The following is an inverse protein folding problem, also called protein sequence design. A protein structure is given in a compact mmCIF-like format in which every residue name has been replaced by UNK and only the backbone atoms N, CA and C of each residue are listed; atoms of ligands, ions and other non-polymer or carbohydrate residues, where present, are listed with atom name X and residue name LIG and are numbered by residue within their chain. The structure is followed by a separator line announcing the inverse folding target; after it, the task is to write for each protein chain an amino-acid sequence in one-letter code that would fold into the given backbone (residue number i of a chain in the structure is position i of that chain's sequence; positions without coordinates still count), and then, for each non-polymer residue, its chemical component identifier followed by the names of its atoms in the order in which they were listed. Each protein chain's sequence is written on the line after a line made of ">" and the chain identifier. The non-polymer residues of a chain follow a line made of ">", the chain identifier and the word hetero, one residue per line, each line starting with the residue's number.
data_IF_952790629125
#
_entry.id   IF_952790629125
#
_cell.length_a   1.000
_cell.length_b   1.000
_cell.length_c   1.000
_cell.angle_alpha   90.00
_cell.angle_beta   90.00
_cell.angle_gamma   90.00
#
_symmetry.space_group_name_H-M   'P 1'
#
loop_
_entity.id
_entity.type
_entity.pdbx_description
1 polymer ?
#
# COMPACT_ATOMS: atom_id res chain seq x y z
N UNK A 1 48.72 -32.80 22.70
CA UNK A 1 49.15 -31.80 21.32
C UNK A 1 48.23 -32.32 20.51
N UNK A 2 46.35 -31.80 20.99
CA UNK A 2 45.59 -32.10 20.03
C UNK A 2 44.33 -30.58 21.04
N UNK A 3 44.67 -30.03 20.69
CA UNK A 3 43.37 -28.58 20.56
C UNK A 3 43.64 -27.55 19.79
N UNK A 4 44.67 -27.37 18.68
CA UNK A 4 44.48 -26.10 17.80
C UNK A 4 43.38 -26.50 16.67
N UNK A 5 42.81 -27.26 16.00
CA UNK A 5 42.52 -27.19 15.01
C UNK A 5 40.33 -27.04 14.80
N UNK A 6 40.40 -26.99 15.97
CA UNK A 6 38.71 -26.98 16.50
C UNK A 6 38.21 -25.44 16.08
N UNK A 7 39.21 -24.75 16.57
CA UNK A 7 38.42 -22.99 16.52
C UNK A 7 38.60 -22.30 15.17
N UNK A 8 39.08 -23.12 14.24
CA UNK A 8 39.34 -22.44 12.84
C UNK A 8 38.33 -22.58 11.92
N UNK A 9 37.81 -23.87 11.84
CA UNK A 9 36.72 -24.20 11.18
C UNK A 9 35.15 -23.11 11.38
N UNK A 10 35.09 -23.09 12.26
CA UNK A 10 33.67 -21.89 13.09
C UNK A 10 33.67 -20.67 12.24
N UNK A 11 34.75 -19.91 12.46
CA UNK A 11 34.74 -18.99 10.71
C UNK A 11 34.32 -19.27 9.52
N UNK A 12 35.11 -20.06 9.23
CA UNK A 12 34.73 -20.45 7.75
C UNK A 12 32.93 -20.68 6.87
N UNK A 13 32.27 -21.23 7.54
CA UNK A 13 30.65 -20.89 7.69
C UNK A 13 29.75 -20.39 8.32
N UNK A 14 30.25 -19.24 8.79
CA UNK A 14 28.76 -18.11 8.62
C UNK A 14 28.47 -17.46 7.20
N UNK A 15 27.49 -18.50 7.04
CA UNK A 15 26.73 -18.06 5.58
C UNK A 15 25.95 -17.26 5.63
N UNK A 16 25.37 -16.54 6.91
CA UNK A 16 24.15 -15.80 7.52
C UNK A 16 25.38 -14.24 7.01
N UNK A 17 26.47 -14.38 7.21
CA UNK A 17 27.39 -12.97 6.87
C UNK A 17 27.37 -12.73 4.85
N UNK A 18 27.28 -13.96 4.76
CA UNK A 18 27.61 -13.94 3.13
C UNK A 18 26.22 -12.79 2.34
N UNK A 19 24.92 -13.27 2.86
CA UNK A 19 23.76 -12.98 1.99
C UNK A 19 23.49 -13.58 1.38
N UNK A 20 23.78 -14.90 1.31
CA UNK A 20 23.61 -15.92 0.28
C UNK A 20 21.61 -16.39 0.49
N UNK A 21 21.25 -16.07 1.86
CA UNK A 21 20.09 -16.44 2.20
C UNK A 21 19.22 -14.70 2.24
N UNK A 22 18.79 -14.81 1.11
CA UNK A 22 17.93 -13.40 0.72
C UNK A 22 16.45 -13.96 1.82
N UNK A 23 16.69 -13.43 3.20
CA UNK A 23 15.34 -13.73 3.88
C UNK A 23 14.26 -12.83 3.52
N UNK A 24 13.09 -13.71 2.83
CA UNK A 24 12.14 -12.94 2.52
C UNK A 24 11.53 -12.48 3.25
N UNK A 25 11.42 -10.80 2.64
CA UNK A 25 11.20 -9.56 3.90
C UNK A 25 9.30 -9.51 3.51
N UNK A 26 9.02 -10.54 4.58
CA UNK A 26 7.75 -10.95 4.65
C UNK A 26 7.19 -9.76 5.51
N UNK A 27 7.55 -8.50 5.59
CA UNK A 27 7.21 -7.29 5.84
C UNK A 27 6.65 -6.66 4.81
N UNK A 28 5.28 -5.70 5.22
CA UNK A 28 5.14 -4.40 4.86
C UNK A 28 4.68 -3.58 5.66
N UNK A 29 4.91 -1.99 4.81
CA UNK A 29 4.55 -0.73 5.53
C UNK A 29 3.15 -0.40 4.63
N UNK A 30 2.07 -0.17 5.61
CA UNK A 30 0.95 0.75 5.31
C UNK A 30 1.21 2.47 5.19
N UNK A 31 1.10 3.08 4.62
CA UNK A 31 1.02 4.88 4.61
C UNK A 31 -0.40 5.25 4.39
N UNK A 32 -0.60 6.09 5.29
CA UNK A 32 -1.90 7.06 5.15
C UNK A 32 -1.63 8.16 5.35
N UNK A 33 -1.60 9.11 3.85
CA UNK A 33 -1.09 10.24 3.49
C UNK A 33 -2.50 11.10 3.53
N UNK A 34 -2.45 11.50 5.20
CA UNK A 34 -3.40 12.46 5.68
C UNK A 34 -3.22 13.81 5.13
N UNK A 35 -4.03 14.75 5.74
CA UNK A 35 -3.98 16.14 5.18
C UNK A 35 -3.33 16.82 6.74
N UNK A 36 -3.82 16.65 7.74
CA UNK A 36 -2.91 16.92 8.91
C UNK A 36 -1.73 16.01 9.80
N UNK A 37 -1.99 14.91 9.39
CA UNK A 37 -0.67 13.87 9.19
C UNK A 37 -0.93 12.76 8.04
N UNK A 38 0.81 12.09 8.55
CA UNK A 38 0.80 10.83 8.04
C UNK A 38 1.16 10.02 8.78
N UNK A 39 0.50 8.51 8.44
CA UNK A 39 0.74 7.66 9.59
C UNK A 39 1.16 6.50 8.76
N UNK A 40 2.24 5.44 9.40
CA UNK A 40 2.67 4.54 8.87
C UNK A 40 2.72 3.39 9.56
N UNK A 41 2.70 2.20 9.65
CA UNK A 41 2.52 0.85 10.11
C UNK A 41 3.13 -0.33 9.64
N UNK A 42 4.23 -0.71 9.74
CA UNK A 42 4.54 -2.13 9.60
C UNK A 42 4.28 -3.26 10.31
N UNK A 43 3.87 -3.89 9.38
CA UNK A 43 3.68 -5.48 9.73
C UNK A 43 4.29 -6.30 9.28
N UNK A 44 4.30 -7.49 9.86
CA UNK A 44 4.81 -8.97 9.40
C UNK A 44 3.84 -10.02 9.22
N UNK A 45 3.80 -10.79 8.26
CA UNK A 45 2.89 -12.00 8.44
C UNK A 45 3.91 -13.19 8.83
N UNK A 46 3.22 -14.06 10.14
CA UNK A 46 4.01 -14.94 10.30
C UNK A 46 2.66 -16.05 11.22
N UNK A 47 2.52 -17.12 10.47
CA UNK A 47 1.74 -18.17 10.80
C UNK A 47 0.21 -18.02 9.84
N UNK A 48 0.28 -17.27 9.09
CA UNK A 48 -0.91 -16.63 8.53
C UNK A 48 -1.78 -15.51 9.00
N UNK A 49 -0.99 -14.90 10.44
CA UNK A 49 -1.09 -13.57 10.94
C UNK A 49 -0.62 -12.57 11.01
N UNK A 50 -1.23 -11.47 10.82
CA UNK A 50 -0.23 -9.99 10.91
C UNK A 50 0.04 -10.17 12.43
N UNK A 51 1.23 -9.46 12.50
CA UNK A 51 2.46 -9.25 13.69
C UNK A 51 2.59 -7.98 13.41
N UNK A 52 2.44 -6.81 14.10
CA UNK A 52 2.91 -5.48 14.40
C UNK A 52 4.33 -5.60 14.72
N UNK A 53 5.01 -4.79 13.74
CA UNK A 53 6.41 -4.76 14.28
C UNK A 53 7.12 -2.72 14.88
N UNK A 54 6.13 -2.21 13.81
CA UNK A 54 6.42 -0.70 14.44
C UNK A 54 5.49 0.05 13.53
N UNK A 55 5.00 0.83 14.41
CA UNK A 55 4.38 2.33 13.87
C UNK A 55 4.96 3.90 14.50
N UNK A 56 3.96 4.91 13.77
CA UNK A 56 4.38 6.42 13.41
C UNK A 56 3.56 7.14 13.05
N UNK A 57 3.11 8.26 13.81
CA UNK A 57 2.53 9.17 13.16
C UNK A 57 2.99 10.59 13.28
N UNK A 58 2.96 11.49 12.27
CA UNK A 58 3.65 12.70 11.90
C UNK A 58 3.00 14.01 10.98
N UNK A 59 2.75 14.56 12.02
CA UNK A 59 1.88 16.15 11.67
C UNK A 59 2.47 16.74 10.27
N UNK A 60 1.64 16.82 9.84
CA UNK A 60 1.93 18.12 8.26
C UNK A 60 1.94 19.29 8.22
N UNK A 61 1.62 19.54 9.82
CA UNK A 61 1.43 21.54 9.65
C UNK A 61 3.03 22.20 10.05
N UNK A 62 3.99 21.62 10.65
CA UNK A 62 5.03 21.86 10.78
C UNK A 62 6.36 22.32 9.45
N UNK A 63 6.02 21.19 8.41
CA UNK A 63 6.39 20.86 7.38
C UNK A 63 6.10 22.28 6.30
N UNK A 64 5.20 22.62 6.76
CA UNK A 64 4.56 24.37 5.74
C UNK A 64 4.07 25.21 6.94
N UNK A 65 5.24 25.54 7.73
CA UNK A 65 4.91 26.49 8.78
C UNK A 65 3.59 26.63 9.85
N UNK A 66 2.91 25.79 9.04
CA UNK A 66 1.63 25.59 10.23
C UNK A 66 1.24 25.02 11.82
N UNK A 67 0.20 25.13 12.63
CA UNK A 67 0.58 24.47 13.32
C UNK A 67 0.55 23.02 13.73
N UNK A 68 0.78 22.14 14.51
CA UNK A 68 0.27 21.10 14.67
C UNK A 68 -0.86 20.74 14.07
N UNK A 69 -1.78 19.41 13.95
CA UNK A 69 -2.87 19.60 13.74
C UNK A 69 -4.00 20.35 12.56
N UNK A 70 -3.38 21.64 12.20
CA UNK A 70 -3.64 22.25 11.00
C UNK A 70 -3.73 21.28 9.64
N UNK A 71 -4.35 21.47 8.70
CA UNK A 71 -4.40 20.58 7.37
C UNK A 71 -3.60 21.31 6.59
N UNK A 72 -2.63 20.23 5.97
CA UNK A 72 -1.43 20.90 5.00
C UNK A 72 -1.78 20.19 3.98
N UNK A 73 -1.37 20.87 2.74
CA UNK A 73 -0.45 20.28 1.16
C UNK A 73 0.11 20.99 1.01
N UNK A 74 0.95 19.43 1.28
CA UNK A 74 2.67 19.45 1.69
C UNK A 74 3.17 19.57 -0.25
N UNK A 75 4.32 20.45 -0.53
CA UNK A 75 4.78 20.02 -1.87
C UNK A 75 5.57 18.79 -2.22
N UNK A 76 5.34 18.16 -2.86
CA UNK A 76 6.01 17.10 -3.18
C UNK A 76 7.73 16.64 -2.08
N UNK A 77 8.49 18.27 -2.72
CA UNK A 77 9.87 17.56 -1.89
C UNK A 77 9.33 17.54 -0.20
N UNK A 78 8.39 18.51 0.48
CA UNK A 78 7.97 18.47 1.60
C UNK A 78 7.86 17.36 2.07
N UNK A 79 7.10 16.47 1.37
CA UNK A 79 6.43 15.12 1.27
C UNK A 79 7.03 14.15 1.58
N UNK A 80 8.44 14.03 0.21
CA UNK A 80 9.25 13.44 0.50
C UNK A 80 10.57 13.90 2.43
N UNK A 81 10.48 14.95 2.69
CA UNK A 81 11.14 15.03 3.92
C UNK A 81 10.49 14.21 4.49
N UNK A 82 9.07 14.58 5.32
CA UNK A 82 8.13 14.20 6.19
C UNK A 82 8.10 12.96 6.32
N UNK A 83 8.04 11.81 5.13
CA UNK A 83 8.17 10.50 5.42
C UNK A 83 9.48 10.29 5.26
N UNK A 84 11.20 10.69 5.14
CA UNK A 84 12.03 10.38 5.61
C UNK A 84 12.12 10.35 6.62
N UNK A 85 11.54 11.20 7.85
CA UNK A 85 11.44 11.80 9.22
C UNK A 85 10.77 10.89 9.97
N UNK A 86 9.40 10.27 9.35
CA UNK A 86 8.52 9.13 9.87
C UNK A 86 9.53 7.90 9.82
N UNK A 87 10.10 7.53 8.21
CA UNK A 87 10.25 6.55 8.65
C UNK A 87 11.37 6.26 9.67
N UNK A 88 12.33 7.34 9.92
CA UNK A 88 13.66 7.34 10.18
C UNK A 88 12.89 7.01 12.02
N UNK A 89 11.82 7.60 12.14
CA UNK A 89 11.63 8.13 13.98
C UNK A 89 10.76 6.56 14.42
N UNK A 90 9.96 6.26 13.25
CA UNK A 90 9.63 4.99 13.77
C UNK A 90 10.14 3.50 13.52
N UNK A 91 11.62 3.69 12.85
CA UNK A 91 12.25 2.32 12.07
C UNK A 91 11.67 1.75 11.27
N UNK A 92 11.03 2.00 10.33
CA UNK A 92 10.47 1.61 9.18
C UNK A 92 11.65 1.04 8.37
N UNK A 93 11.85 -0.51 8.05
CA UNK A 93 12.74 -1.17 7.77
C UNK A 93 12.47 -1.85 6.07
N UNK A 94 11.44 -1.98 6.18
CA UNK A 94 11.10 -3.04 4.87
C UNK A 94 10.82 -2.09 4.11
N UNK A 95 10.84 -2.47 2.77
CA UNK A 95 10.78 -1.92 1.22
C UNK A 95 9.47 -1.72 0.26
N UNK A 96 8.65 -3.00 1.09
CA UNK A 96 7.41 -3.50 0.76
C UNK A 96 6.45 -2.65 1.05
N UNK A 97 5.79 -1.41 0.27
CA UNK A 97 4.95 -0.33 0.64
C UNK A 97 3.65 -0.54 0.25
N UNK A 98 2.59 -0.21 0.85
CA UNK A 98 1.45 -0.38 0.43
C UNK A 98 1.03 1.66 0.90
N UNK A 99 0.13 2.11 -0.05
CA UNK A 99 0.17 3.31 0.06
C UNK A 99 -1.68 3.25 -0.06
N UNK A 100 -2.29 4.27 0.87
CA UNK A 100 -3.84 5.03 0.90
C UNK A 100 -3.76 6.66 0.36
N UNK A 101 -4.75 6.63 -0.57
CA UNK A 101 -4.40 7.79 -1.47
C UNK A 101 -5.45 8.39 -0.53
N UNK A 102 -5.89 9.79 -0.44
CA UNK A 102 -6.67 10.75 -0.21
C UNK A 102 -8.19 10.69 -0.66
N UNK A 103 -9.20 10.51 -0.62
CA UNK A 103 -10.20 10.58 -1.62
C UNK A 103 -10.33 11.86 -1.94
N UNK A 104 -9.94 12.88 -1.60
CA UNK A 104 -9.75 14.17 -2.39
C UNK A 104 -8.90 14.33 -3.29
N UNK A 105 -7.44 13.64 -3.36
CA UNK A 105 -6.94 13.63 -4.39
C UNK A 105 -6.72 12.66 -5.60
N UNK A 106 -8.18 11.86 -5.50
CA UNK A 106 -8.87 10.95 -6.63
C UNK A 106 -10.37 11.32 -6.95
N UNK A 107 -10.76 11.05 -8.09
CA UNK A 107 -11.80 10.77 -8.93
C UNK A 107 -12.02 9.23 -8.64
N UNK A 108 -13.14 9.01 -8.09
CA UNK A 108 -14.26 7.51 -7.66
C UNK A 108 -15.25 8.28 -8.74
N UNK A 109 -16.00 7.41 -9.43
CA UNK A 109 -17.40 7.04 -10.19
C UNK A 109 -17.67 5.58 -10.46
N UNK A 110 -18.95 5.50 -10.66
CA UNK A 110 -19.13 4.84 -11.13
C UNK A 110 -19.66 4.32 -12.51
N UNK A 111 -19.22 3.82 -13.40
CA UNK A 111 -20.21 3.84 -14.81
C UNK A 111 -20.38 2.84 -15.01
N UNK A 112 -21.87 2.79 -15.86
CA UNK A 112 -22.33 1.85 -16.30
C UNK A 112 -21.78 1.27 -18.14
N UNK A 113 -21.69 0.20 -18.54
CA UNK A 113 -21.30 -0.58 -19.66
C UNK A 113 -22.33 -1.03 -19.91
N UNK A 114 -22.79 -1.94 -20.97
CA UNK A 114 -23.24 -2.58 -21.62
C UNK A 114 -22.38 -4.09 -21.02
N UNK A 115 -23.25 -5.55 -20.97
CA UNK A 115 -22.81 -6.70 -20.49
C UNK A 115 -21.75 -6.92 -21.97
N UNK A 116 -20.42 -7.21 -21.70
CA UNK A 116 -19.87 -7.73 -22.98
C UNK A 116 -18.07 -7.95 -21.32
N UNK A 117 -17.84 -8.59 -22.78
CA UNK A 117 -16.00 -9.65 -22.18
C UNK A 117 -15.17 -8.69 -21.55
N UNK A 118 -14.60 -9.33 -20.60
CA UNK A 118 -13.85 -8.37 -20.00
C UNK A 118 -12.40 -7.89 -20.62
N UNK A 119 -11.96 -8.06 -21.97
CA UNK A 119 -11.09 -7.44 -23.12
C UNK A 119 -11.45 -6.22 -23.39
N UNK A 120 -13.32 -6.31 -23.94
CA UNK A 120 -13.88 -5.16 -24.56
C UNK A 120 -14.44 -4.23 -23.21
N UNK A 121 -14.53 -4.47 -21.93
CA UNK A 121 -14.41 -3.84 -20.60
C UNK A 121 -12.76 -3.07 -20.96
N UNK A 122 -12.23 -3.56 -20.75
CA UNK A 122 -10.75 -3.06 -20.65
C UNK A 122 -10.11 -1.98 -21.99
N UNK A 123 -10.75 -2.30 -23.01
CA UNK A 123 -10.98 -1.01 -24.21
C UNK A 123 -11.97 0.22 -23.52
N UNK A 124 -13.39 -0.68 -23.47
CA UNK A 124 -14.22 0.85 -23.48
C UNK A 124 -14.03 1.54 -22.08
N UNK A 125 -13.24 1.28 -21.10
CA UNK A 125 -13.16 2.22 -19.44
C UNK A 125 -12.22 3.35 -19.88
N UNK A 126 -11.28 3.10 -20.10
CA UNK A 126 -10.50 4.52 -20.44
C UNK A 126 -10.99 5.45 -21.31
N UNK A 127 -12.06 4.96 -22.50
CA UNK A 127 -12.95 5.79 -23.54
C UNK A 127 -14.16 6.49 -22.76
N UNK A 128 -14.35 5.51 -21.85
CA UNK A 128 -15.55 6.13 -20.88
C UNK A 128 -15.20 7.53 -19.90
N UNK A 129 -14.14 6.57 -19.49
CA UNK A 129 -13.48 7.24 -18.12
C UNK A 129 -13.30 9.15 -18.82
N UNK A 130 -12.87 9.50 -19.82
CA UNK A 130 -12.75 10.48 -20.43
C UNK A 130 -13.87 11.71 -20.28
N UNK A 131 -15.32 10.62 -20.00
CA UNK A 131 -16.07 11.96 -20.24
C UNK A 131 -16.06 12.42 -18.56
N UNK A 132 -15.76 12.07 -17.86
CA UNK A 132 -15.48 12.26 -16.42
C UNK A 132 -14.11 12.91 -15.77
N UNK A 133 -12.95 12.78 -16.99
CA UNK A 133 -11.86 13.27 -15.82
C UNK A 133 -11.53 14.49 -16.48
N UNK A 134 -11.75 15.78 -15.37
CA UNK A 134 -11.39 17.26 -16.25
C UNK A 134 -9.89 17.83 -16.43
N UNK A 135 -8.95 16.31 -16.86
CA UNK A 135 -7.51 16.76 -17.31
C UNK A 135 -7.51 15.74 -18.06
N UNK A 136 -6.32 15.88 -18.99
CA UNK A 136 -5.59 14.72 -19.68
C UNK A 136 -5.66 13.44 -19.20
N UNK A 137 -6.20 12.58 -19.87
CA UNK A 137 -5.68 10.81 -19.38
C UNK A 137 -4.30 10.40 -19.19
N UNK A 138 -3.13 11.26 -19.63
CA UNK A 138 -1.63 11.00 -19.69
C UNK A 138 -1.39 11.85 -18.12
N UNK A 139 -2.07 12.65 -17.31
CA UNK A 139 -1.77 13.13 -16.09
C UNK A 139 -2.33 11.98 -14.91
N UNK A 140 -3.09 10.92 -15.52
CA UNK A 140 -3.82 10.72 -14.08
C UNK A 140 -3.46 9.15 -14.63
N UNK A 141 -3.68 8.53 -13.06
CA UNK A 141 -3.56 6.79 -13.01
C UNK A 141 -5.16 6.30 -13.25
N UNK A 142 -5.19 5.76 -13.74
CA UNK A 142 -6.23 4.86 -14.18
C UNK A 142 -6.55 3.25 -13.25
N UNK A 143 -7.77 3.13 -12.63
CA UNK A 143 -7.72 2.12 -12.12
C UNK A 143 -9.32 1.76 -12.21
N UNK A 144 -9.40 0.55 -12.23
CA UNK A 144 -11.15 -0.33 -12.03
C UNK A 144 -11.17 -1.30 -11.98
N UNK A 145 -12.55 -1.69 -11.33
CA UNK A 145 -12.72 -3.09 -10.92
C UNK A 145 -14.67 -3.26 -11.35
N UNK A 146 -15.11 -4.02 -11.39
CA UNK A 146 -16.26 -4.37 -12.02
C UNK A 146 -17.16 -5.20 -10.96
N UNK A 147 -17.87 -3.93 -10.83
CA UNK A 147 -19.09 -4.55 -9.24
C UNK A 147 -20.22 -5.36 -9.35
N UNK A 148 -20.32 -6.45 -9.43
CA UNK A 148 -21.12 -7.57 -9.76
C UNK A 148 -22.67 -7.37 -9.18
N UNK A 149 -23.55 -7.16 -10.39
CA UNK A 149 -24.76 -7.00 -9.82
C UNK A 149 -25.24 -7.98 -8.93
N UNK A 150 -25.92 -7.94 -8.06
CA UNK A 150 -26.01 -8.76 -6.98
C UNK A 150 -27.63 -9.19 -7.04
N UNK A 151 -27.88 -10.53 -7.84
CA UNK A 151 -29.15 -10.91 -8.63
C UNK A 151 -29.88 -10.91 -7.22
N UNK A 152 -30.85 -9.86 -6.42
CA UNK A 152 -31.45 -10.17 -5.47
C UNK A 152 -32.49 -11.52 -5.55
N UNK A 153 -32.24 -12.71 -5.03
CA UNK A 153 -32.49 -13.85 -4.43
C UNK A 153 -33.62 -13.36 -3.36
N UNK A 154 -35.18 -13.77 -3.75
CA UNK A 154 -36.02 -13.77 -2.94
C UNK A 154 -35.69 -14.37 -1.45
N UNK A 155 -35.00 -14.58 -0.65
CA UNK A 155 -34.47 -15.28 0.15
C UNK A 155 -32.97 -14.95 1.11
N UNK A 156 -32.74 -13.94 0.60
CA UNK A 156 -31.32 -13.24 1.06
C UNK A 156 -31.72 -13.05 2.79
N UNK A 157 -31.51 -13.27 3.89
CA UNK A 157 -31.09 -12.59 5.26
C UNK A 157 -30.53 -11.55 4.80
N UNK A 158 -30.93 -10.25 5.12
CA UNK A 158 -29.98 -8.57 5.22
C UNK A 158 -28.71 -9.19 6.63
N UNK A 159 -27.55 -9.07 5.98
CA UNK A 159 -26.35 -9.82 6.91
C UNK A 159 -25.08 -10.71 6.34
N UNK A 160 -25.42 -11.06 5.08
CA UNK A 160 -24.17 -12.52 4.78
C UNK A 160 -23.36 -11.41 3.55
N UNK A 161 -22.28 -10.44 3.81
CA UNK A 161 -21.10 -10.06 2.93
C UNK A 161 -20.81 -11.31 2.38
N UNK A 162 -20.45 -11.66 1.20
CA UNK A 162 -19.78 -12.68 0.77
C UNK A 162 -18.72 -11.14 0.15
N UNK A 163 -17.36 -12.00 0.81
CA UNK A 163 -15.86 -11.03 0.71
C UNK A 163 -15.81 -11.03 -1.39
N UNK A 164 -16.14 -9.71 -1.46
CA UNK A 164 -15.83 -9.81 -2.99
C UNK A 164 -14.53 -10.77 -3.51
N UNK A 165 -14.56 -11.47 -4.72
CA UNK A 165 -13.54 -12.15 -5.09
C UNK A 165 -12.48 -11.03 -6.02
N UNK A 166 -11.68 -10.78 -4.96
CA UNK A 166 -10.54 -9.91 -6.11
C UNK A 166 -9.69 -10.63 -6.85
N UNK A 167 -9.72 -10.97 -8.27
CA UNK A 167 -9.05 -11.70 -8.94
C UNK A 167 -7.66 -11.25 -8.92
N UNK A 168 -6.90 -12.19 -7.87
CA UNK A 168 -5.54 -11.51 -8.22
C UNK A 168 -5.11 -11.50 -9.44
N UNK A 169 -4.36 -11.14 -10.32
CA UNK A 169 -3.71 -11.49 -11.29
C UNK A 169 -2.18 -11.92 -10.67
N UNK A 170 -2.23 -13.20 -12.14
CA UNK A 170 -1.14 -13.92 -11.62
C UNK A 170 0.46 -13.18 -11.74
#
# INVERSE_FOLDING_TARGET
>A
MANFLTSSLGRLFDFQRLGLFKQEDNSIVGIDIGSSSIKAVQIRKENGKAVLETYGELATGPYKEAQVGQAAILTPDKLVEALSDLFRAANITTKNVAIAIPLRASLLTVIELPKVDQAKINEMVPLEARKYVPVPMSEVALDWFVIPKKEASLGDTPGSFEEPNYGRKP
#
